data_IF_875519044098
#
_entry.id   IF_875519044098
#
_cell.length_a   1.000
_cell.length_b   1.000
_cell.length_c   1.000
_cell.angle_alpha   90.00
_cell.angle_beta   90.00
_cell.angle_gamma   90.00
#
_symmetry.space_group_name_H-M   'P 1'
#
loop_
_entity.id
_entity.type
_entity.pdbx_description
1 polymer ?
#
# COMPACT_ATOMS: atom_id res chain seq x y z
N UNK A 1 5.44 -60.87 36.74
CA UNK A 1 4.86 -60.32 37.97
C UNK A 1 3.85 -59.76 37.45
N UNK A 2 2.36 -60.88 37.64
CA UNK A 2 1.34 -60.95 38.35
C UNK A 2 0.35 -59.97 38.72
N UNK A 3 -1.09 -59.88 38.63
CA UNK A 3 -1.79 -60.75 38.76
C UNK A 3 -3.31 -60.36 38.06
N UNK A 4 -4.06 -60.94 37.34
CA UNK A 4 -5.20 -61.09 37.40
C UNK A 4 -6.28 -60.83 37.99
N UNK A 5 -7.63 -59.64 37.39
CA UNK A 5 -8.63 -60.16 37.60
C UNK A 5 -9.18 -60.20 38.46
N UNK A 6 -10.66 -59.58 39.01
CA UNK A 6 -12.21 -59.98 38.53
C UNK A 6 -12.77 -59.21 39.24
N UNK A 7 -14.33 -59.01 38.22
CA UNK A 7 -15.28 -59.31 38.84
C UNK A 7 -15.57 -57.74 39.47
N UNK A 8 -17.49 -57.43 38.75
CA UNK A 8 -18.25 -57.58 39.75
C UNK A 8 -19.80 -56.71 39.67
N UNK A 9 -20.47 -56.68 38.97
CA UNK A 9 -21.99 -56.08 39.02
C UNK A 9 -22.49 -55.40 40.13
N UNK A 10 -23.04 -54.34 40.65
CA UNK A 10 -24.17 -54.17 41.28
C UNK A 10 -25.03 -53.37 40.58
N UNK A 11 -26.39 -53.27 40.65
CA UNK A 11 -27.50 -52.51 40.25
C UNK A 11 -29.00 -52.36 42.03
N UNK A 12 -28.87 -51.16 42.04
CA UNK A 12 -29.86 -50.54 42.46
C UNK A 12 -30.33 -50.60 44.05
N UNK A 13 -30.61 -49.33 44.46
CA UNK A 13 -31.00 -49.24 45.82
C UNK A 13 -31.57 -47.78 45.47
N UNK A 14 -32.75 -47.55 45.46
CA UNK A 14 -33.40 -45.59 45.97
C UNK A 14 -33.44 -45.48 47.05
N UNK A 15 -32.72 -44.04 47.26
CA UNK A 15 -33.84 -43.39 48.41
C UNK A 15 -33.22 -42.01 48.28
N UNK A 16 -34.54 -41.62 48.69
CA UNK A 16 -35.20 -40.17 48.56
C UNK A 16 -35.20 -39.64 50.18
N UNK A 17 -34.03 -38.30 50.05
CA UNK A 17 -34.69 -36.63 50.95
C UNK A 17 -33.84 -36.20 50.78
N UNK A 18 -33.94 -34.67 50.37
CA UNK A 18 -33.62 -33.51 50.89
C UNK A 18 -32.46 -32.94 50.92
N UNK A 19 -32.14 -32.25 49.79
CA UNK A 19 -31.14 -31.13 50.15
C UNK A 19 -32.08 -29.69 49.27
N UNK A 20 -31.64 -28.51 50.43
CA UNK A 20 -32.71 -27.25 50.42
C UNK A 20 -31.98 -26.52 49.50
N UNK A 21 -32.25 -25.88 48.04
CA UNK A 21 -31.73 -25.09 47.36
C UNK A 21 -31.78 -23.60 47.80
N UNK A 22 -30.52 -23.40 48.51
CA UNK A 22 -30.14 -21.84 48.57
C UNK A 22 -29.54 -21.01 47.23
N UNK A 23 -30.36 -20.80 46.17
CA UNK A 23 -30.14 -20.40 44.59
C UNK A 23 -29.59 -18.86 45.17
N UNK A 24 -28.58 -18.45 45.30
CA UNK A 24 -27.73 -17.25 45.49
C UNK A 24 -27.60 -17.11 44.00
N UNK A 25 -28.35 -16.43 43.35
CA UNK A 25 -28.00 -15.73 41.90
C UNK A 25 -26.71 -14.85 42.15
N UNK A 26 -25.47 -15.49 41.90
CA UNK A 26 -24.35 -13.72 41.75
C UNK A 26 -24.74 -13.15 40.85
N UNK A 27 -25.09 -12.11 40.61
CA UNK A 27 -24.86 -11.05 39.71
C UNK A 27 -23.69 -10.32 39.36
N UNK A 28 -22.87 -11.13 38.58
CA UNK A 28 -21.72 -10.64 38.08
C UNK A 28 -22.16 -9.46 37.24
N UNK A 29 -21.99 -8.25 37.95
CA UNK A 29 -22.08 -6.83 37.44
C UNK A 29 -20.99 -6.81 36.42
N UNK A 30 -21.44 -6.69 35.17
CA UNK A 30 -20.12 -6.07 33.61
C UNK A 30 -19.99 -4.83 34.63
N UNK A 31 -19.07 -4.77 35.14
CA UNK A 31 -18.17 -3.32 35.28
C UNK A 31 -18.55 -2.41 34.27
N UNK A 32 -19.03 -1.67 34.33
CA UNK A 32 -19.01 -0.20 33.22
C UNK A 32 -17.55 0.37 33.44
N UNK A 33 -16.65 -0.29 32.37
CA UNK A 33 -15.51 0.96 32.85
C UNK A 33 -15.71 2.64 32.28
N UNK A 34 -14.85 2.91 33.57
CA UNK A 34 -15.37 4.53 33.67
C UNK A 34 -15.06 4.90 31.83
N UNK A 35 -15.10 5.68 31.56
CA UNK A 35 -14.76 6.77 30.14
C UNK A 35 -13.13 7.19 30.60
N UNK A 36 -12.35 6.94 29.61
CA UNK A 36 -11.00 7.25 29.58
C UNK A 36 -10.63 8.51 29.45
N UNK A 37 -9.94 9.36 30.51
CA UNK A 37 -9.33 10.32 31.02
C UNK A 37 -7.98 10.98 29.88
N UNK A 38 -7.97 12.43 29.99
CA UNK A 38 -6.75 13.10 29.27
C UNK A 38 -5.52 12.34 30.09
N UNK A 39 -5.17 12.18 31.31
CA UNK A 39 -4.21 11.66 31.76
C UNK A 39 -3.61 10.39 31.37
N UNK A 40 -4.73 9.42 31.34
CA UNK A 40 -4.55 7.93 30.42
C UNK A 40 -3.82 8.15 29.00
N UNK A 41 -4.72 9.53 28.19
CA UNK A 41 -3.70 9.52 26.79
C UNK A 41 -2.95 9.87 26.87
N UNK A 42 -2.45 10.73 27.91
CA UNK A 42 -0.97 11.36 27.71
C UNK A 42 -0.11 9.99 28.14
N UNK A 43 -0.32 8.95 29.13
CA UNK A 43 0.64 7.98 29.66
C UNK A 43 0.64 6.91 28.71
N UNK A 44 -0.85 6.64 27.74
CA UNK A 44 -0.72 5.59 26.93
C UNK A 44 -0.22 6.22 25.57
N UNK A 45 -0.04 7.70 24.74
CA UNK A 45 1.43 8.31 24.47
C UNK A 45 2.37 8.16 24.48
N UNK A 46 2.93 8.31 25.73
CA UNK A 46 4.30 8.37 26.04
C UNK A 46 4.81 6.91 26.14
N UNK A 47 3.76 5.82 26.87
CA UNK A 47 4.49 4.48 26.23
C UNK A 47 4.31 3.75 25.01
N UNK A 48 3.29 4.55 24.13
CA UNK A 48 3.60 3.96 22.72
C UNK A 48 4.64 4.44 22.28
N UNK A 49 5.03 6.45 22.62
CA UNK A 49 6.27 6.26 21.78
C UNK A 49 7.72 5.32 22.05
N UNK A 50 7.61 5.30 23.56
CA UNK A 50 8.82 4.50 24.02
C UNK A 50 8.97 3.11 23.18
N UNK A 51 7.79 2.75 23.12
CA UNK A 51 7.50 1.07 22.73
C UNK A 51 8.33 1.06 20.90
N UNK A 52 7.75 2.01 20.39
CA UNK A 52 7.92 2.20 18.75
C UNK A 52 9.39 2.71 18.67
N UNK A 53 9.88 3.34 19.36
CA UNK A 53 10.79 4.10 18.77
C UNK A 53 12.11 3.00 18.85
N UNK A 54 11.98 1.89 20.16
CA UNK A 54 12.93 0.85 20.31
C UNK A 54 12.65 -0.34 19.21
N UNK A 55 11.44 -0.57 18.50
CA UNK A 55 10.87 -1.62 17.37
C UNK A 55 11.63 -0.80 16.17
N UNK A 56 11.16 0.54 16.09
CA UNK A 56 11.55 1.12 14.85
C UNK A 56 13.13 1.12 14.55
N UNK A 57 13.81 1.60 15.86
CA UNK A 57 15.85 1.86 15.74
C UNK A 57 16.03 0.34 15.42
N UNK A 58 15.13 -0.79 16.02
CA UNK A 58 15.81 -2.39 15.71
C UNK A 58 15.14 -2.71 14.24
N UNK A 59 14.31 -2.20 13.84
CA UNK A 59 13.95 -2.64 12.19
C UNK A 59 14.67 -1.95 11.30
N UNK A 60 15.22 -0.72 11.60
CA UNK A 60 15.68 0.26 10.56
C UNK A 60 17.63 -0.41 10.45
N UNK A 61 17.78 -0.78 11.57
CA UNK A 61 19.16 -1.13 11.63
C UNK A 61 19.25 -2.83 10.60
N UNK A 62 18.13 -3.51 10.94
CA UNK A 62 18.20 -5.05 10.14
C UNK A 62 17.75 -4.68 8.82
N UNK A 63 17.19 -3.67 8.40
CA UNK A 63 16.65 -2.96 6.99
C UNK A 63 17.70 -2.32 6.29
N UNK A 64 18.55 -1.38 6.83
CA UNK A 64 20.36 -1.04 6.71
C UNK A 64 20.98 -2.32 6.04
N UNK A 65 21.37 -3.22 6.91
CA UNK A 65 22.08 -4.38 6.50
C UNK A 65 21.56 -4.97 5.17
N UNK A 66 20.25 -5.53 5.52
CA UNK A 66 19.82 -5.79 4.08
C UNK A 66 20.28 -5.33 2.93
N UNK A 67 19.73 -4.51 2.87
CA UNK A 67 20.05 -3.17 2.09
C UNK A 67 21.08 -3.37 1.43
N UNK A 68 22.34 -3.44 2.61
CA UNK A 68 23.69 -3.33 2.19
C UNK A 68 24.34 -4.42 2.05
N UNK A 69 23.71 -5.71 2.86
CA UNK A 69 24.29 -7.23 2.18
C UNK A 69 22.87 -7.98 1.98
N UNK A 70 22.59 -7.79 0.65
CA UNK A 70 21.56 -8.66 0.30
C UNK A 70 21.45 -10.28 0.26
N UNK A 71 20.99 -11.22 0.92
CA UNK A 71 21.03 -11.70 1.11
C UNK A 71 19.73 -12.72 1.90
N UNK A 72 19.50 -14.28 1.43
CA UNK A 72 18.60 -15.21 2.48
C UNK A 72 18.02 -14.66 3.91
N UNK A 73 19.26 -14.69 4.52
CA UNK A 73 19.24 -14.53 6.24
C UNK A 73 18.64 -13.06 6.17
N UNK A 74 19.40 -12.32 5.76
CA UNK A 74 19.10 -10.71 6.28
C UNK A 74 17.91 -10.16 5.23
N UNK A 75 16.98 -10.99 4.73
CA UNK A 75 15.83 -10.59 4.59
C UNK A 75 14.89 -11.18 5.28
N UNK A 76 15.19 -12.44 5.76
CA UNK A 76 14.28 -13.01 6.63
C UNK A 76 14.48 -12.44 7.75
N UNK A 77 15.80 -11.72 8.75
CA UNK A 77 15.63 -11.19 9.36
C UNK A 77 15.31 -9.46 9.44
N UNK A 78 15.38 -8.81 8.30
CA UNK A 78 14.56 -7.17 8.12
C UNK A 78 12.95 -7.58 8.57
N UNK A 79 12.41 -9.13 7.84
CA UNK A 79 11.00 -9.39 7.42
C UNK A 79 10.55 -9.10 8.95
N UNK A 80 11.16 -10.71 9.40
CA UNK A 80 10.74 -10.33 11.28
C UNK A 80 10.63 -9.26 11.98
N UNK A 81 11.57 -8.21 11.66
CA UNK A 81 12.09 -7.41 12.44
C UNK A 81 10.40 -6.31 11.98
N UNK A 82 10.29 -6.04 10.58
CA UNK A 82 9.35 -5.18 10.32
C UNK A 82 7.77 -5.83 10.70
N UNK A 83 7.71 -7.33 10.45
CA UNK A 83 6.86 -7.74 11.40
C UNK A 83 5.63 -7.54 12.76
N UNK A 84 7.06 -7.41 13.34
CA UNK A 84 6.67 -6.87 15.03
C UNK A 84 6.87 -5.57 15.15
N UNK A 85 7.07 -4.65 14.48
CA UNK A 85 6.85 -3.47 14.02
C UNK A 85 5.60 -2.81 13.75
N UNK A 86 5.04 -3.48 12.54
CA UNK A 86 3.63 -3.63 11.70
C UNK A 86 2.37 -4.27 13.01
N UNK A 87 3.03 -5.47 13.61
CA UNK A 87 2.05 -6.13 14.96
C UNK A 87 1.46 -4.66 16.22
N UNK A 88 2.94 -4.61 16.71
CA UNK A 88 2.78 -3.35 17.86
C UNK A 88 2.19 -1.96 16.99
N UNK A 89 2.08 -1.40 16.11
CA UNK A 89 1.47 -0.42 15.75
C UNK A 89 0.06 -0.69 15.31
N UNK A 90 -0.46 -2.24 14.71
CA UNK A 90 -1.77 -2.27 14.51
C UNK A 90 -2.73 -2.06 16.44
N UNK A 91 -2.07 -2.98 17.12
CA UNK A 91 -2.09 -2.77 18.33
C UNK A 91 -2.39 -1.41 19.07
N UNK A 92 -1.43 -0.95 19.03
CA UNK A 92 -1.62 0.38 19.63
C UNK A 92 -2.60 1.88 18.83
N UNK A 93 -2.70 1.10 17.81
CA UNK A 93 -3.34 1.88 16.81
C UNK A 93 -5.37 1.66 17.24
N UNK A 94 -5.43 0.12 17.30
CA UNK A 94 -6.50 0.12 17.67
C UNK A 94 -6.53 0.66 19.26
N UNK A 95 -5.77 0.94 20.44
CA UNK A 95 -6.07 0.95 21.71
C UNK A 95 -6.35 2.35 21.57
N UNK A 96 -5.66 3.06 20.84
CA UNK A 96 -5.51 4.64 20.54
C UNK A 96 -7.52 5.05 20.11
N UNK A 97 -8.04 4.02 19.76
CA UNK A 97 -9.74 4.72 19.10
C UNK A 97 -10.25 4.85 19.98
N UNK A 98 -9.99 4.36 21.82
CA UNK A 98 -10.79 4.76 22.86
C UNK A 98 -10.95 6.00 23.19
N UNK A 99 -9.70 6.76 22.92
CA UNK A 99 -9.17 7.81 23.29
C UNK A 99 -10.43 9.18 22.31
N UNK A 100 -11.30 8.44 21.17
CA UNK A 100 -11.25 9.23 20.20
C UNK A 100 -12.46 10.33 20.58
N UNK A 101 -13.26 9.96 21.50
CA UNK A 101 -14.48 11.28 22.09
C UNK A 101 -13.77 12.21 22.79
N UNK A 102 -12.14 12.23 23.33
CA UNK A 102 -12.12 12.88 24.39
C UNK A 102 -11.67 14.50 23.56
N UNK A 103 -11.77 15.41 23.90
CA UNK A 103 -11.24 16.32 23.87
C UNK A 103 -9.49 16.56 24.39
N UNK A 104 -8.88 16.72 23.65
CA UNK A 104 -7.25 16.82 23.86
C UNK A 104 -6.66 18.24 23.55
N UNK A 105 -5.32 18.15 24.22
CA UNK A 105 -4.39 18.96 23.62
C UNK A 105 -4.21 18.76 22.17
N UNK A 106 -3.75 19.86 21.36
CA UNK A 106 -3.58 19.74 19.67
C UNK A 106 -2.64 18.85 19.30
N UNK A 107 -1.06 18.73 20.31
CA UNK A 107 -0.32 17.97 20.01
C UNK A 107 -0.38 16.50 20.15
N UNK A 108 -1.18 15.96 21.41
CA UNK A 108 -1.22 14.86 22.36
C UNK A 108 -2.69 14.21 20.76
N UNK A 109 -3.48 15.33 20.73
CA UNK A 109 -4.39 14.87 19.20
C UNK A 109 -3.74 14.00 18.46
N UNK A 110 -2.79 15.03 17.72
CA UNK A 110 -2.20 14.72 16.53
C UNK A 110 -1.40 13.07 16.81
N UNK A 111 -0.44 13.12 17.80
CA UNK A 111 0.00 12.09 17.99
C UNK A 111 -0.73 10.70 17.91
N UNK A 112 -2.39 10.72 18.34
CA UNK A 112 -3.40 9.94 18.41
C UNK A 112 -3.66 9.55 16.96
N UNK A 113 -3.97 10.66 16.32
CA UNK A 113 -4.09 10.57 14.91
C UNK A 113 -3.07 10.06 13.86
N UNK A 114 -1.68 10.33 14.16
CA UNK A 114 -0.49 9.96 13.46
C UNK A 114 0.16 8.48 13.81
N UNK A 115 -0.39 7.60 14.63
CA UNK A 115 -0.72 6.45 15.61
C UNK A 115 -1.76 5.49 14.86
N UNK A 116 -2.88 6.02 14.71
CA UNK A 116 -4.23 5.67 13.48
C UNK A 116 -3.99 5.54 12.18
N UNK A 117 -2.92 6.54 11.57
CA UNK A 117 -2.64 6.19 10.29
C UNK A 117 -1.72 5.77 10.05
N UNK A 118 -1.03 5.46 11.06
CA UNK A 118 0.61 4.69 10.54
C UNK A 118 0.44 4.00 9.63
N UNK A 119 -0.12 3.07 9.81
CA UNK A 119 -0.57 1.74 8.89
C UNK A 119 -1.00 1.91 7.28
N UNK A 120 -0.83 1.58 6.33
CA UNK A 120 -1.28 2.09 4.80
C UNK A 120 -2.32 1.14 4.77
N UNK A 121 -2.05 -0.40 5.20
CA UNK A 121 -3.32 -1.45 5.01
C UNK A 121 -3.55 -1.73 6.25
N UNK A 122 -4.68 -0.97 7.10
CA UNK A 122 -5.09 -1.61 8.76
C UNK A 122 -5.95 -3.15 7.82
N UNK A 123 -5.54 -4.09 8.96
CA UNK A 123 -6.29 -5.56 8.95
C UNK A 123 -7.70 -5.42 10.18
N UNK A 124 -7.99 -6.10 9.72
CA UNK A 124 -9.69 -6.38 11.07
C UNK A 124 -8.77 -7.34 12.17
N UNK A 125 -9.68 -6.65 13.31
CA UNK A 125 -9.24 -7.46 14.89
C UNK A 125 -9.63 -8.79 14.46
N UNK A 126 -10.19 -9.57 13.80
CA UNK A 126 -10.65 -10.61 13.54
C UNK A 126 -9.67 -11.10 13.12
N UNK A 127 -8.84 -12.79 13.35
CA UNK A 127 -7.69 -13.23 12.74
C UNK A 127 -7.72 -14.17 11.59
N UNK A 128 -8.81 -14.64 11.67
CA UNK A 128 -9.14 -15.27 10.47
C UNK A 128 -9.23 -14.15 9.33
N UNK A 129 -10.08 -13.28 9.44
CA UNK A 129 -10.08 -12.15 8.07
C UNK A 129 -8.78 -11.09 8.31
N UNK A 130 -7.80 -11.03 9.46
CA UNK A 130 -6.68 -10.41 8.90
C UNK A 130 -6.00 -11.29 8.46
N UNK A 131 -5.65 -12.55 8.55
CA UNK A 131 -5.06 -13.28 7.64
C UNK A 131 -5.37 -13.87 5.88
N UNK A 132 -7.25 -13.35 5.97
CA UNK A 132 -7.13 -13.55 4.24
C UNK A 132 -6.47 -12.37 3.80
N UNK A 133 -6.68 -11.00 4.57
CA UNK A 133 -6.22 -9.69 4.03
C UNK A 133 -4.70 -10.08 3.73
N UNK A 134 -3.72 -10.50 4.67
CA UNK A 134 -2.50 -10.39 4.62
C UNK A 134 -2.02 -11.71 2.87
N UNK A 135 -2.92 -12.64 2.93
CA UNK A 135 -2.40 -13.61 2.03
C UNK A 135 -2.67 -13.15 0.73
N UNK A 136 -4.24 -12.18 0.61
CA UNK A 136 -4.59 -11.57 -0.69
C UNK A 136 -3.80 -10.60 -0.87
N UNK A 137 -2.63 -9.61 -0.48
CA UNK A 137 -2.32 -8.74 -0.39
C UNK A 137 -1.23 -9.52 -0.85
N UNK A 138 -0.34 -11.03 -0.56
CA UNK A 138 0.52 -11.13 -0.97
C UNK A 138 0.35 -12.01 -2.26
N UNK A 139 -1.06 -12.57 -2.79
CA UNK A 139 -1.57 -13.42 -3.71
C UNK A 139 -1.52 -12.04 -5.03
N UNK A 140 -2.08 -10.68 -4.83
CA UNK A 140 -2.04 -9.87 -5.74
C UNK A 140 -1.19 -9.58 -6.25
N UNK A 141 0.21 -9.17 -4.97
CA UNK A 141 1.28 -8.88 -5.49
C UNK A 141 2.37 -9.74 -6.71
N UNK A 142 1.90 -11.03 -6.31
CA UNK A 142 3.09 -12.21 -6.51
C UNK A 142 1.95 -12.07 -8.00
N UNK A 143 0.64 -12.38 -8.19
CA UNK A 143 0.42 -12.18 -9.43
C UNK A 143 0.79 -11.13 -10.37
N UNK A 144 1.04 -9.84 -10.12
CA UNK A 144 1.25 -8.93 -10.73
C UNK A 144 3.02 -9.20 -10.87
N UNK A 145 4.02 -9.19 -9.94
CA UNK A 145 4.96 -9.61 -10.64
C UNK A 145 5.60 -10.63 -11.23
N UNK A 146 4.30 -11.95 -11.34
CA UNK A 146 4.81 -13.07 -11.90
C UNK A 146 3.79 -12.84 -13.42
N UNK A 147 2.98 -11.60 -13.32
CA UNK A 147 2.09 -11.76 -14.58
C UNK A 147 3.32 -12.00 -15.96
N UNK A 148 2.54 -12.07 -17.13
CA UNK A 148 3.24 -12.44 -18.48
C UNK A 148 1.72 -12.14 -19.64
N UNK A 149 2.57 -11.85 -20.64
CA UNK A 149 1.54 -12.14 -21.64
C UNK A 149 2.25 -13.16 -22.51
N UNK A 150 1.21 -13.99 -23.39
CA UNK A 150 1.80 -15.03 -23.99
C UNK A 150 0.90 -14.88 -25.25
N UNK A 151 1.64 -14.29 -26.60
CA UNK A 151 0.69 -14.10 -27.73
C UNK A 151 0.24 -15.18 -28.42
N UNK A 152 -1.13 -14.94 -28.83
CA UNK A 152 -1.64 -16.14 -29.13
C UNK A 152 -1.80 -17.22 -30.11
N UNK A 153 -0.51 -16.20 -31.45
CA UNK A 153 -0.29 -17.21 -32.51
C UNK A 153 1.20 -17.76 -32.02
N UNK A 154 1.37 -17.61 -30.90
CA UNK A 154 2.76 -18.31 -30.58
C UNK A 154 3.60 -17.85 -30.50
N UNK A 155 4.93 -18.00 -29.89
CA UNK A 155 5.84 -16.78 -29.48
C UNK A 155 6.78 -17.26 -27.66
N UNK A 156 7.53 -16.38 -27.41
CA UNK A 156 7.49 -15.98 -26.14
C UNK A 156 6.68 -15.81 -25.16
N UNK A 157 6.35 -15.80 -23.82
CA UNK A 157 5.40 -15.20 -23.30
C UNK A 157 6.23 -13.86 -22.54
N UNK A 158 5.83 -12.99 -22.75
CA UNK A 158 6.66 -11.77 -22.56
C UNK A 158 6.23 -10.91 -21.01
N UNK A 159 7.36 -10.23 -20.08
CA UNK A 159 6.94 -10.24 -18.85
C UNK A 159 7.32 -8.65 -18.80
N UNK A 160 6.77 -7.88 -17.76
CA UNK A 160 6.17 -6.39 -17.55
C UNK A 160 7.12 -5.82 -18.58
N UNK A 161 8.86 -5.89 -18.36
CA UNK A 161 9.83 -5.12 -18.53
C UNK A 161 9.72 -5.62 -19.82
N UNK A 162 9.77 -6.74 -20.38
CA UNK A 162 10.33 -6.92 -21.80
C UNK A 162 8.54 -5.81 -23.09
N UNK A 163 7.60 -6.02 -21.94
CA UNK A 163 6.91 -5.10 -22.90
C UNK A 163 6.81 -3.57 -22.33
N UNK A 164 7.42 -3.22 -21.09
CA UNK A 164 7.46 -1.82 -21.64
C UNK A 164 9.03 -1.16 -22.30
N UNK A 165 9.49 -2.17 -22.75
CA UNK A 165 10.36 -2.02 -23.70
C UNK A 165 10.27 -1.61 -24.94
N UNK A 166 9.15 -2.50 -24.75
CA UNK A 166 8.34 -2.45 -25.96
C UNK A 166 8.01 -0.77 -26.65
N UNK A 167 7.05 -0.96 -25.56
CA UNK A 167 5.98 0.91 -25.61
C UNK A 167 7.16 1.56 -25.79
N UNK A 168 8.19 1.39 -24.80
CA UNK A 168 9.34 2.91 -25.02
C UNK A 168 9.81 2.94 -25.93
N UNK A 169 10.32 1.88 -27.04
CA UNK A 169 11.53 1.86 -28.47
C UNK A 169 10.65 1.85 -29.56
N UNK A 170 9.51 1.18 -29.39
CA UNK A 170 8.67 1.11 -30.77
C UNK A 170 8.14 1.93 -31.24
N UNK A 171 8.04 2.12 -32.61
CA UNK A 171 6.98 3.04 -32.82
C UNK A 171 6.45 2.65 -33.87
N UNK A 172 5.81 1.02 -33.62
CA UNK A 172 4.70 0.57 -34.77
C UNK A 172 3.67 0.63 -33.75
N UNK A 173 2.50 0.91 -34.41
CA UNK A 173 1.26 0.70 -33.49
C UNK A 173 0.69 -0.46 -33.21
N UNK A 174 1.20 -1.22 -34.06
CA UNK A 174 0.15 -2.74 -33.94
C UNK A 174 0.78 -2.81 -32.80
N UNK A 175 2.08 -3.16 -32.50
CA UNK A 175 3.35 -3.99 -31.63
C UNK A 175 2.93 -3.00 -30.30
N UNK A 176 2.57 -1.83 -30.26
CA UNK A 176 2.56 -0.88 -28.96
C UNK A 176 1.20 -0.95 -28.46
N UNK A 177 0.03 -1.64 -29.30
CA UNK A 177 -1.42 -1.88 -28.81
C UNK A 177 -1.44 -3.37 -28.43
N UNK A 178 -0.74 -4.32 -28.91
CA UNK A 178 -0.48 -5.47 -28.97
C UNK A 178 -0.05 -6.09 -27.16
N UNK A 179 1.36 -4.57 -27.04
CA UNK A 179 2.15 -4.46 -26.00
C UNK A 179 0.93 -4.71 -24.26
N UNK A 180 0.67 -2.87 -25.03
CA UNK A 180 -0.82 -2.77 -23.91
C UNK A 180 -1.86 -3.70 -23.64
N UNK A 181 -2.15 -3.87 -24.43
CA UNK A 181 -3.50 -4.69 -24.59
C UNK A 181 -2.93 -6.34 -23.90
N UNK A 182 -2.21 -6.62 -24.71
CA UNK A 182 -1.51 -7.86 -23.60
C UNK A 182 -1.19 -8.08 -22.26
N UNK A 183 -0.53 -6.92 -21.96
CA UNK A 183 -0.29 -7.07 -20.09
C UNK A 183 -1.57 -6.88 -19.67
N UNK A 184 -2.35 -6.04 -19.99
CA UNK A 184 -4.09 -5.73 -19.41
C UNK A 184 -4.45 -6.98 -18.76
N UNK A 185 -4.28 -8.25 -19.82
CA UNK A 185 -5.15 -9.61 -19.70
C UNK A 185 -4.59 -10.05 -18.48
N UNK A 186 -3.25 -9.71 -18.10
CA UNK A 186 -3.18 -10.98 -16.69
C UNK A 186 -4.17 -10.24 -15.29
N UNK A 187 -4.72 -8.80 -15.26
CA UNK A 187 -5.73 -8.25 -14.45
C UNK A 187 -6.81 -8.68 -13.64
N UNK A 188 -7.36 -9.35 -15.34
CA UNK A 188 -8.48 -10.16 -15.64
C UNK A 188 -8.80 -10.95 -14.31
N UNK A 189 -7.54 -12.44 -13.54
CA UNK A 189 -8.30 -13.09 -12.51
C UNK A 189 -8.16 -12.48 -11.41
N UNK A 190 -7.25 -11.06 -10.99
CA UNK A 190 -7.23 -10.22 -9.96
C UNK A 190 -8.54 -9.66 -9.64
N UNK A 191 -9.25 -9.27 -10.04
CA UNK A 191 -11.01 -8.20 -9.95
C UNK A 191 -11.23 -9.06 -8.60
N UNK A 192 -11.81 -10.41 -8.43
CA UNK A 192 -12.35 -10.81 -7.53
C UNK A 192 -11.81 -10.71 -6.21
N UNK A 193 -9.99 -10.79 -6.05
CA UNK A 193 -8.84 -10.68 -4.73
C UNK A 193 -9.28 -9.55 -4.01
N UNK A 194 -9.03 -8.28 -5.51
CA UNK A 194 -9.03 -6.48 -5.23
C UNK A 194 -10.15 -6.68 -4.72
N UNK A 195 -11.51 -6.97 -5.01
CA UNK A 195 -12.67 -6.36 -4.52
C UNK A 195 -12.47 -7.01 -2.75
N UNK A 196 -12.47 -8.29 -2.55
CA UNK A 196 -12.23 -8.85 -1.27
C UNK A 196 -10.96 -7.96 -0.59
N UNK A 197 -9.93 -8.00 -1.37
CA UNK A 197 -9.06 -7.06 -0.27
C UNK A 197 -9.78 -5.83 0.07
N UNK A 198 -10.78 -4.93 -0.70
CA UNK A 198 -10.98 -3.83 -0.55
C UNK A 198 -12.09 -3.74 0.53
N UNK A 199 -12.96 -4.94 0.28
CA UNK A 199 -13.46 -5.13 1.54
C UNK A 199 -13.11 -5.31 3.28
N UNK A 200 -12.17 -5.97 3.12
CA UNK A 200 -11.21 -6.12 4.20
C UNK A 200 -10.27 -4.97 4.84
N UNK A 201 -10.07 -4.58 3.82
CA UNK A 201 -9.33 -2.78 4.41
C UNK A 201 -10.17 -2.00 4.42
N UNK A 202 -11.26 -1.55 4.15
CA UNK A 202 -12.32 -1.18 4.75
C UNK A 202 -12.61 -1.32 6.01
N UNK A 203 -12.89 -2.70 6.23
CA UNK A 203 -13.14 -3.05 7.57
C UNK A 203 -12.33 -2.67 8.62
N UNK A 204 -11.14 -2.95 8.25
CA UNK A 204 -9.87 -2.79 9.26
C UNK A 204 -9.69 -0.90 9.32
N UNK A 205 -10.46 -0.41 8.04
CA UNK A 205 -9.85 1.07 8.45
C UNK A 205 -11.27 1.48 9.40
N UNK A 206 -12.25 1.27 9.23
CA UNK A 206 -13.47 1.38 10.00
C UNK A 206 -13.79 0.82 11.43
N UNK A 207 -12.75 -0.25 11.90
CA UNK A 207 -12.29 -0.44 13.59
C UNK A 207 -11.23 1.00 14.13
N UNK A 208 -10.80 1.72 13.12
CA UNK A 208 -9.44 2.58 13.55
C UNK A 208 -10.94 3.43 13.37
N UNK A 209 -11.93 3.63 13.42
CA UNK A 209 -12.91 4.81 13.34
C UNK A 209 -12.82 6.05 12.09
N UNK A 210 -12.21 5.48 10.82
CA UNK A 210 -12.61 5.74 9.59
C UNK A 210 -13.75 5.66 8.75
N UNK A 211 -14.23 6.37 7.76
CA UNK A 211 -15.45 5.80 6.85
C UNK A 211 -14.99 4.27 6.06
N UNK A 212 -13.87 4.58 5.55
CA UNK A 212 -13.64 3.70 4.76
C UNK A 212 -12.05 3.61 4.48
N UNK A 213 -10.89 3.32 3.90
CA UNK A 213 -9.98 2.57 3.44
C UNK A 213 -9.31 4.11 2.83
N UNK A 214 -10.07 4.74 2.24
CA UNK A 214 -9.39 5.93 1.53
C UNK A 214 -9.83 7.13 2.37
N UNK A 215 -10.48 7.13 3.28
CA UNK A 215 -10.98 8.22 4.09
C UNK A 215 -9.51 8.08 4.96
N UNK A 216 -9.08 7.12 6.03
CA UNK A 216 -7.72 6.54 6.21
C UNK A 216 -6.65 7.18 5.43
N UNK A 217 -6.34 7.22 4.21
CA UNK A 217 -5.41 7.35 3.15
C UNK A 217 -4.91 8.92 3.37
N UNK A 218 -7.08 9.96 3.31
CA UNK A 218 -6.27 11.21 2.83
C UNK A 218 -6.30 11.68 4.49
N UNK A 219 -6.71 11.25 5.38
CA UNK A 219 -6.22 11.38 6.70
C UNK A 219 -4.65 11.98 7.27
N UNK A 220 -4.03 11.64 6.30
CA UNK A 220 -2.27 11.65 6.47
C UNK A 220 -1.93 12.85 6.12
N UNK A 221 -3.15 13.66 5.84
CA UNK A 221 -2.67 15.00 4.83
C UNK A 221 -3.31 16.03 6.19
N UNK A 222 -3.23 16.04 7.46
CA UNK A 222 -3.36 16.80 8.18
C UNK A 222 -4.76 17.47 8.36
N UNK A 223 -5.45 17.14 7.33
CA UNK A 223 -6.66 18.11 6.98
C UNK A 223 -7.77 16.89 7.36
N UNK A 224 -9.42 17.57 6.97
CA UNK A 224 -10.72 16.30 7.22
C UNK A 224 -10.24 16.04 5.51
N UNK A 225 -10.84 14.27 5.56
CA UNK A 225 -10.52 14.01 4.38
C UNK A 225 -11.06 14.89 3.07
N UNK A 226 -12.46 14.94 3.00
CA UNK A 226 -13.16 16.03 2.03
C UNK A 226 -12.36 16.96 1.46
N UNK A 227 -12.28 17.60 2.18
CA UNK A 227 -11.06 18.83 2.21
C UNK A 227 -9.48 18.48 1.35
N UNK A 228 -9.50 17.08 1.22
CA UNK A 228 -7.89 17.10 0.54
C UNK A 228 -8.46 16.95 -0.98
N UNK A 229 -9.77 16.12 -1.08
CA UNK A 229 -10.49 16.43 -2.35
C UNK A 229 -10.53 17.57 -3.02
N UNK A 230 -11.39 18.58 -2.61
CA UNK A 230 -11.00 20.22 -3.11
C UNK A 230 -9.98 20.67 -2.99
N UNK A 231 -9.26 20.10 -2.20
CA UNK A 231 -7.72 20.64 -2.65
C UNK A 231 -7.19 20.19 -4.00
N UNK A 232 -7.05 18.81 -4.00
CA UNK A 232 -6.74 18.11 -5.06
C UNK A 232 -7.14 18.84 -6.40
N UNK A 233 -8.46 18.81 -6.73
CA UNK A 233 -9.78 19.34 -7.93
C UNK A 233 -9.09 20.90 -7.86
N UNK A 234 -8.59 21.65 -7.38
CA UNK A 234 -8.19 23.47 -7.27
C UNK A 234 -7.18 23.27 -7.95
N UNK A 235 -6.07 22.65 -7.77
CA UNK A 235 -5.19 22.13 -7.93
C UNK A 235 -4.91 21.87 -9.65
N UNK A 236 -5.56 20.85 -9.60
CA UNK A 236 -5.77 19.93 -10.92
C UNK A 236 -6.76 21.08 -12.07
N UNK A 237 -7.80 21.95 -11.59
CA UNK A 237 -8.10 23.46 -12.36
C UNK A 237 -7.07 24.37 -12.62
N UNK A 238 -6.06 24.30 -11.74
CA UNK A 238 -4.92 24.94 -12.29
C UNK A 238 -4.37 24.67 -13.33
N UNK A 239 -3.77 23.12 -13.20
CA UNK A 239 -2.85 22.57 -14.20
C UNK A 239 -3.29 22.35 -15.16
N UNK A 240 -4.93 22.00 -15.57
CA UNK A 240 -5.67 21.94 -16.85
C UNK A 240 -5.47 22.81 -17.98
N UNK A 241 -5.49 23.74 -18.00
CA UNK A 241 -5.23 24.56 -19.55
C UNK A 241 -3.74 24.62 -19.60
N UNK A 242 -2.77 24.09 -19.31
CA UNK A 242 -1.47 23.44 -19.15
C UNK A 242 -1.29 22.18 -19.76
N UNK A 243 -1.70 21.02 -19.11
CA UNK A 243 -2.06 19.86 -19.63
C UNK A 243 -2.86 19.93 -20.94
N UNK A 244 -4.39 20.33 -20.84
CA UNK A 244 -4.91 20.15 -22.42
C UNK A 244 -3.86 21.13 -23.79
N UNK A 245 -3.33 22.06 -23.07
CA UNK A 245 -2.50 22.22 -24.33
C UNK A 245 -1.17 21.24 -24.71
N UNK A 246 -0.31 20.74 -23.63
CA UNK A 246 0.62 20.02 -23.85
C UNK A 246 -0.33 18.25 -24.65
N UNK A 247 -1.40 18.30 -24.31
CA UNK A 247 -2.03 17.06 -24.97
C UNK A 247 -2.76 17.28 -26.25
N UNK A 248 -3.21 18.11 -26.14
CA UNK A 248 -3.36 19.28 -27.97
C UNK A 248 -2.22 18.99 -29.07
N UNK A 249 -1.38 19.57 -28.38
CA UNK A 249 -0.01 19.14 -29.24
C UNK A 249 0.86 18.18 -29.60
N UNK A 250 0.62 17.24 -28.06
CA UNK A 250 1.64 15.71 -28.71
C UNK A 250 -0.08 14.96 -29.53
N UNK A 251 -1.00 15.56 -28.98
CA UNK A 251 -2.52 14.77 -29.97
C UNK A 251 -2.09 15.09 -31.28
N UNK A 252 -1.76 16.09 -31.88
CA UNK A 252 -1.93 16.47 -32.97
C UNK A 252 -0.03 15.88 -33.90
N UNK A 253 0.89 16.01 -32.69
CA UNK A 253 2.27 15.38 -33.32
C UNK A 253 2.42 14.18 -33.73
N UNK A 254 1.60 13.49 -32.52
CA UNK A 254 1.12 11.44 -32.98
C UNK A 254 0.61 11.88 -33.91
N UNK A 255 -0.72 12.66 -34.26
CA UNK A 255 -1.61 12.25 -35.54
C UNK A 255 -0.86 12.35 -36.99
N UNK A 256 0.24 13.23 -36.64
CA UNK A 256 1.50 13.94 -38.05
C UNK A 256 2.56 12.40 -38.26
N UNK A 257 2.44 11.58 -37.28
CA UNK A 257 3.53 10.37 -37.58
C UNK A 257 2.60 9.10 -37.75
N UNK A 258 1.74 8.68 -36.77
CA UNK A 258 0.59 7.61 -37.17
C UNK A 258 -0.33 7.70 -38.09
N UNK A 259 -0.40 8.91 -38.46
CA UNK A 259 -1.77 9.17 -39.18
C UNK A 259 -3.27 9.28 -38.35
N UNK A 260 -4.46 9.87 -38.97
CA UNK A 260 -5.65 9.84 -38.24
C UNK A 260 -6.50 8.77 -38.07
N UNK A 261 -6.36 7.72 -38.96
CA UNK A 261 -6.95 6.52 -38.16
C UNK A 261 -6.28 5.41 -36.99
N UNK A 262 -5.43 5.98 -36.65
CA UNK A 262 -4.44 5.27 -35.48
C UNK A 262 -4.98 6.88 -34.10
N UNK A 263 -4.69 7.76 -34.69
CA UNK A 263 -4.96 9.19 -34.05
C UNK A 263 -5.78 9.74 -34.35
N UNK A 264 -7.28 9.67 -33.55
CA UNK A 264 -8.10 10.21 -34.05
C UNK A 264 -8.40 11.62 -34.07
N UNK A 265 -8.90 12.87 -35.13
CA UNK A 265 -8.56 14.09 -34.64
C UNK A 265 -10.06 13.69 -33.48
N UNK A 266 -9.70 15.17 -32.92
CA UNK A 266 -11.12 15.19 -31.29
C UNK A 266 -11.28 14.27 -30.38
N UNK A 267 -11.01 12.40 -31.04
CA UNK A 267 -10.89 12.08 -29.86
C UNK A 267 -9.78 12.54 -29.14
N UNK A 268 -9.61 11.36 -27.69
CA UNK A 268 -8.59 10.75 -26.91
C UNK A 268 -7.60 10.38 -27.53
N UNK A 269 -6.14 10.63 -26.96
CA UNK A 269 -4.73 9.60 -27.60
C UNK A 269 -5.26 8.47 -26.69
N UNK A 270 -5.04 6.95 -27.85
CA UNK A 270 -4.81 5.76 -27.25
C UNK A 270 -3.34 5.38 -26.61
N UNK A 271 -3.71 5.13 -25.33
CA UNK A 271 -2.73 4.78 -23.99
C UNK A 271 -1.63 4.30 -24.41
N UNK A 272 -1.61 3.23 -25.53
CA UNK A 272 -0.18 2.87 -25.74
C UNK A 272 0.55 3.51 -26.62
N UNK A 273 0.47 4.26 -27.35
CA UNK A 273 1.09 5.48 -28.35
C UNK A 273 2.26 6.51 -27.19
N UNK A 274 2.14 6.21 -25.87
CA UNK A 274 2.48 7.07 -24.66
C UNK A 274 4.02 6.95 -23.82
N UNK A 275 4.57 5.79 -24.60
CA UNK A 275 5.75 5.57 -24.33
C UNK A 275 6.04 4.54 -22.88
N UNK A 276 4.80 4.20 -22.42
CA UNK A 276 4.66 3.78 -21.26
C UNK A 276 3.73 3.21 -20.90
N UNK A 277 3.73 2.02 -20.31
CA UNK A 277 2.19 0.77 -19.88
C UNK A 277 1.42 1.64 -19.29
N UNK A 278 1.32 2.71 -18.36
CA UNK A 278 0.00 3.24 -17.98
C UNK A 278 -0.18 4.75 -18.50
N UNK A 279 0.56 5.10 -19.22
CA UNK A 279 0.71 6.63 -19.72
C UNK A 279 0.51 7.28 -18.28
N UNK A 280 1.66 7.12 -17.76
CA UNK A 280 2.03 8.14 -17.08
C UNK A 280 2.74 9.64 -16.59
N UNK A 281 3.53 8.66 -17.85
CA UNK A 281 4.91 9.70 -18.32
C UNK A 281 5.33 9.67 -19.37
N UNK A 282 5.44 10.89 -20.20
CA UNK A 282 5.72 11.09 -21.72
C UNK A 282 7.10 11.02 -22.02
N UNK A 283 7.38 11.12 -21.23
CA UNK A 283 9.26 11.52 -21.80
C UNK A 283 9.85 10.07 -22.88
N UNK A 284 9.28 8.92 -23.16
CA UNK A 284 10.05 7.80 -24.06
C UNK A 284 9.31 8.68 -25.73
N UNK A 285 8.26 9.46 -25.91
CA UNK A 285 8.09 10.00 -27.25
C UNK A 285 8.34 11.05 -27.29
N UNK A 286 9.68 11.59 -26.55
CA UNK A 286 10.43 12.96 -26.49
C UNK A 286 10.32 13.64 -28.39
N UNK A 287 11.07 12.59 -28.43
CA UNK A 287 11.69 12.60 -30.05
C UNK A 287 10.55 12.36 -31.13
N UNK A 288 9.70 12.35 -31.25
CA UNK A 288 7.96 12.24 -31.89
C UNK A 288 7.69 13.80 -31.20
N UNK A 289 7.52 14.84 -30.36
CA UNK A 289 6.87 15.31 -30.01
C UNK A 289 7.90 16.55 -30.13
N UNK A 290 9.20 16.59 -30.23
CA UNK A 290 9.68 17.61 -29.24
C UNK A 290 9.51 18.90 -30.46
N UNK A 291 9.58 20.20 -29.88
CA UNK A 291 9.85 21.10 -30.89
C UNK A 291 10.68 21.46 -31.86
N UNK A 292 10.34 21.61 -32.82
CA UNK A 292 11.37 21.81 -34.38
C UNK A 292 12.94 22.46 -34.14
N UNK A 293 12.58 23.57 -32.99
CA UNK A 293 13.46 24.86 -32.57
C UNK A 293 14.18 24.36 -31.03
N UNK A 294 14.13 23.24 -30.71
CA UNK A 294 14.85 23.28 -29.33
C UNK A 294 16.17 22.84 -29.59
N UNK A 295 16.60 24.39 -29.39
CA UNK A 295 18.60 24.52 -29.44
C UNK A 295 19.07 23.56 -28.38
N UNK A 296 19.89 22.64 -29.21
CA UNK A 296 20.56 21.76 -27.93
C UNK A 296 21.67 22.62 -27.34
N UNK A 297 21.78 22.67 -25.71
CA UNK A 297 22.49 23.68 -24.65
C UNK A 297 23.89 23.46 -25.27
N UNK A 298 24.05 22.17 -26.21
CA UNK A 298 26.05 22.16 -26.44
C UNK A 298 27.16 22.01 -25.64
N UNK A 299 26.85 21.46 -24.78
CA UNK A 299 26.96 20.83 -23.95
C UNK A 299 26.28 19.63 -22.68
N UNK A 300 27.38 18.28 -22.66
CA UNK A 300 26.74 17.70 -21.44
C UNK A 300 27.60 17.89 -20.23
N UNK A 301 26.37 17.38 -19.57
CA UNK A 301 26.78 17.52 -17.59
C UNK A 301 27.29 16.60 -17.28
N UNK A 302 27.72 15.12 -17.45
CA UNK A 302 28.11 14.48 -17.28
C UNK A 302 29.67 14.15 -17.41
N UNK A 303 29.98 14.87 -19.08
CA UNK A 303 30.66 14.79 -19.41
C UNK A 303 31.96 15.96 -18.83
N UNK A 304 30.94 17.05 -18.24
CA UNK A 304 31.68 18.35 -17.49
C UNK A 304 32.15 17.58 -16.12
N UNK A 305 31.48 16.81 -15.74
CA UNK A 305 31.33 16.59 -14.10
C UNK A 305 32.66 15.26 -13.96
N UNK A 306 32.84 14.25 -14.94
CA UNK A 306 33.61 13.87 -15.71
C UNK A 306 34.92 14.55 -15.56
N UNK A 307 35.45 15.88 -16.80
CA UNK A 307 36.58 16.70 -17.12
C UNK A 307 37.05 17.70 -15.84
N UNK A 308 35.62 17.86 -15.00
CA UNK A 308 36.00 18.32 -13.19
C UNK A 308 36.50 17.33 -12.45
N UNK A 309 36.90 15.74 -12.28
CA UNK A 309 36.99 14.73 -11.82
C UNK A 309 35.47 14.32 -10.56
N UNK A 310 35.00 14.63 -10.65
CA UNK A 310 33.65 15.09 -9.98
C UNK A 310 33.46 12.87 -9.54
N UNK A 311 34.13 12.41 -8.49
CA UNK A 311 33.31 10.90 -8.02
C UNK A 311 32.29 11.15 -7.16
N UNK A 312 31.34 9.86 -6.70
CA UNK A 312 30.15 10.34 -6.05
C UNK A 312 30.66 10.61 -4.63
N UNK A 313 31.56 10.92 -3.78
CA UNK A 313 31.71 11.94 -2.23
C UNK A 313 31.79 12.77 -3.00
N UNK A 314 32.59 14.02 -4.02
CA UNK A 314 32.61 15.26 -4.34
C UNK A 314 31.34 15.24 -4.48
N UNK A 315 30.48 14.82 -5.19
CA UNK A 315 29.34 15.44 -5.83
C UNK A 315 28.25 15.25 -4.41
N UNK A 316 28.21 14.79 -3.48
CA UNK A 316 27.80 15.06 -2.04
C UNK A 316 27.71 16.14 -1.87
N UNK A 317 29.39 16.02 -1.50
CA UNK A 317 30.00 17.26 -0.51
C UNK A 317 29.89 18.42 -1.35
N UNK A 318 29.37 18.59 -2.58
CA UNK A 318 29.20 19.77 -3.50
C UNK A 318 27.40 19.94 -3.30
N UNK A 319 27.10 19.18 -2.73
CA UNK A 319 25.30 19.28 -2.40
C UNK A 319 25.01 19.79 -0.82
N UNK A 320 25.94 19.26 -0.19
CA UNK A 320 26.05 19.96 1.32
C UNK A 320 26.32 21.18 1.62
N UNK A 321 27.16 21.61 0.09
CA UNK A 321 27.69 22.97 0.17
C UNK A 321 26.76 23.94 0.20
#
# INVERSE_FOLDING_TARGET
>A
MDLRSKSGRRAAALVLAGLVALTGKATAGAESQAPPTATEAAAFIDAAEARLLKLWVARDRAQWVQATYITEDTETLAAQANEVVIAATMELARAATRFDALQLPADQRRKIDLLKTALVLPAPSDDALRAELTQLAAELEGMYGRGKYCPPEGGDCLDLEQLSNLLAESRDPEQLELAWTGWHTISRPMRAKYQRFVELGNAGARELGFADLGALWRAKYDMPPDAFVAELDRIWIQVKPLYDQLHCYVRARLAAVYGADVVKPGEPIPAHLLGNMWAQQWGNIYELVKPENVVDPGYSVTERLQAKGYDARKMVETGEA
#
